data_IF_183456637772
#
_entry.id   IF_183456637772
#
_cell.length_a   1.000
_cell.length_b   1.000
_cell.length_c   1.000
_cell.angle_alpha   90.00
_cell.angle_beta   90.00
_cell.angle_gamma   90.00
#
_symmetry.space_group_name_H-M   'P 1'
#
loop_
_entity.id
_entity.type
_entity.pdbx_description
1 polymer ?
#
# COMPACT_ATOMS: atom_id res chain seq x y z
N UNK A 1 33.24 -24.65 24.09
CA UNK A 1 33.01 -23.15 23.89
C UNK A 1 32.05 -23.88 22.53
N UNK A 2 30.83 -23.67 22.57
CA UNK A 2 29.85 -23.60 21.89
C UNK A 2 30.46 -22.41 20.47
N UNK A 3 30.92 -22.72 19.68
CA UNK A 3 30.34 -21.34 18.66
C UNK A 3 29.03 -20.75 18.73
N UNK A 4 28.52 -19.59 19.10
CA UNK A 4 27.36 -19.05 18.88
C UNK A 4 27.28 -18.97 17.22
N UNK A 5 26.64 -19.57 16.69
CA UNK A 5 26.61 -19.29 15.20
C UNK A 5 25.80 -18.58 14.89
N UNK A 6 25.54 -16.81 15.28
CA UNK A 6 24.61 -16.24 14.97
C UNK A 6 24.96 -16.34 13.26
N UNK A 7 23.48 -16.99 12.72
CA UNK A 7 23.35 -16.87 11.07
C UNK A 7 23.15 -14.88 10.89
N UNK A 8 24.21 -14.69 10.29
CA UNK A 8 24.22 -12.91 9.84
C UNK A 8 23.30 -13.06 8.69
N UNK A 9 22.15 -12.18 9.02
CA UNK A 9 21.15 -11.24 7.81
C UNK A 9 21.77 -11.07 7.02
N UNK A 10 21.28 -11.24 5.33
CA UNK A 10 21.61 -11.58 4.28
C UNK A 10 20.75 -10.55 3.61
N UNK A 11 21.75 -9.08 3.16
CA UNK A 11 20.86 -8.47 2.56
C UNK A 11 20.85 -8.13 0.90
N UNK A 12 19.82 -8.99 0.25
CA UNK A 12 19.97 -9.29 -1.01
C UNK A 12 19.88 -8.46 -2.31
N UNK A 13 19.74 -6.79 -1.54
CA UNK A 13 19.64 -5.85 -2.27
C UNK A 13 19.93 -4.96 -1.69
N UNK A 14 21.63 -4.43 -2.41
CA UNK A 14 22.17 -3.40 -2.28
C UNK A 14 21.61 -2.18 -2.25
N UNK A 15 20.42 -1.62 -2.75
CA UNK A 15 19.93 -0.34 -3.18
C UNK A 15 18.29 -0.85 -2.60
N UNK A 16 17.78 0.40 -1.75
CA UNK A 16 16.40 0.18 -1.77
C UNK A 16 15.53 1.42 -2.57
N UNK A 17 14.38 0.82 -2.93
CA UNK A 17 13.59 2.40 -3.69
C UNK A 17 13.64 3.54 -3.12
N UNK A 18 13.53 4.43 -4.12
CA UNK A 18 13.13 5.65 -3.74
C UNK A 18 11.90 5.95 -3.58
N UNK A 19 11.31 7.11 -2.43
CA UNK A 19 10.11 7.40 -2.46
C UNK A 19 9.40 7.63 -3.96
N UNK A 20 8.38 6.49 -3.69
CA UNK A 20 7.51 6.38 -5.57
C UNK A 20 7.95 5.55 -6.36
N UNK A 21 9.25 4.95 -6.48
CA UNK A 21 10.03 3.94 -6.86
C UNK A 21 9.71 2.69 -7.06
N UNK A 22 9.41 2.09 -8.03
CA UNK A 22 9.08 0.92 -7.94
C UNK A 22 10.40 0.37 -8.43
N UNK A 23 10.77 -1.17 -7.70
CA UNK A 23 11.99 -2.32 -8.01
C UNK A 23 11.25 -3.62 -7.88
N UNK A 24 11.79 -4.02 -9.02
CA UNK A 24 11.07 -5.29 -9.08
C UNK A 24 12.17 -6.23 -8.36
N UNK A 25 11.72 -6.68 -7.55
CA UNK A 25 12.83 -7.72 -6.91
C UNK A 25 12.87 -9.36 -7.03
N UNK A 26 11.87 -10.06 -7.50
CA UNK A 26 11.74 -11.07 -8.31
C UNK A 26 10.64 -11.39 -8.97
N UNK A 27 10.69 -12.37 -10.25
CA UNK A 27 9.65 -13.10 -10.82
C UNK A 27 7.95 -11.74 -10.97
N UNK A 28 7.88 -10.48 -11.17
CA UNK A 28 7.13 -10.01 -11.25
C UNK A 28 6.36 -9.50 -10.19
N UNK A 29 7.04 -9.41 -9.02
CA UNK A 29 6.94 -8.79 -7.64
C UNK A 29 7.68 -7.53 -7.45
N UNK A 30 7.48 -6.47 -7.49
CA UNK A 30 7.63 -5.25 -7.40
C UNK A 30 7.43 -4.54 -6.09
N UNK A 31 8.46 -4.07 -5.64
CA UNK A 31 8.44 -3.29 -3.92
C UNK A 31 8.08 -2.06 -4.69
N UNK A 32 7.42 -1.30 -3.87
CA UNK A 32 7.32 0.36 -3.82
C UNK A 32 7.50 0.98 -2.36
N UNK A 33 8.10 1.73 -2.13
CA UNK A 33 8.47 2.57 -1.07
C UNK A 33 7.44 3.74 -1.37
N UNK A 34 6.25 3.78 -0.39
CA UNK A 34 5.39 5.03 -0.16
C UNK A 34 5.33 5.60 1.08
N UNK A 35 5.58 6.99 0.53
CA UNK A 35 6.08 8.20 2.17
C UNK A 35 4.69 8.32 3.18
N UNK A 36 5.50 8.11 4.06
CA UNK A 36 4.47 8.75 5.44
C UNK A 36 4.74 9.76 5.91
N UNK A 37 3.82 10.62 6.64
CA UNK A 37 3.19 11.72 7.20
C UNK A 37 4.27 11.92 8.73
N UNK A 38 4.42 10.76 8.87
CA UNK A 38 5.24 10.54 10.45
C UNK A 38 6.27 9.91 10.92
N UNK A 39 6.88 9.87 11.78
CA UNK A 39 8.04 9.72 12.77
C UNK A 39 8.44 8.16 11.65
N UNK A 40 7.56 7.33 11.16
CA UNK A 40 8.18 6.00 10.06
C UNK A 40 8.51 6.36 8.95
N UNK A 41 8.06 7.70 8.41
CA UNK A 41 8.67 8.19 7.16
C UNK A 41 8.01 7.13 5.88
N UNK A 42 7.99 5.79 6.51
CA UNK A 42 7.59 4.88 4.86
C UNK A 42 7.17 3.56 4.79
N UNK A 43 6.28 3.13 4.24
CA UNK A 43 5.86 2.02 4.21
C UNK A 43 6.24 0.98 3.17
N UNK A 44 6.34 -0.48 3.15
CA UNK A 44 6.58 -1.29 2.19
C UNK A 44 5.40 -1.51 1.10
N UNK A 45 4.61 -1.18 0.29
CA UNK A 45 3.97 -1.48 -0.93
C UNK A 45 4.07 -2.29 -1.89
N UNK A 46 3.38 -3.18 -2.31
CA UNK A 46 3.57 -4.31 -3.58
C UNK A 46 2.61 -4.41 -4.83
N UNK A 47 2.91 -4.17 -5.93
CA UNK A 47 2.88 -5.04 -7.12
C UNK A 47 3.05 -6.22 -7.43
N UNK A 48 2.41 -7.27 -8.10
CA UNK A 48 2.25 -8.12 -8.04
C UNK A 48 1.92 -8.24 -9.58
N UNK A 49 2.77 -9.09 -10.56
CA UNK A 49 2.38 -9.40 -11.61
C UNK A 49 1.70 -10.60 -12.04
N UNK A 50 0.84 -11.04 -12.29
CA UNK A 50 0.18 -11.80 -12.64
C UNK A 50 0.13 -12.39 -14.04
N UNK A 51 -0.98 -13.32 -14.93
CA UNK A 51 -1.19 -13.99 -15.88
C UNK A 51 -1.63 -12.85 -16.97
N UNK A 52 -2.68 -12.13 -16.45
CA UNK A 52 -3.96 -11.09 -16.79
C UNK A 52 -3.62 -9.58 -16.49
N UNK A 53 -3.01 -9.14 -15.23
CA UNK A 53 -2.46 -8.34 -14.99
C UNK A 53 -1.98 -7.95 -13.45
N UNK A 54 -2.17 -6.80 -12.81
CA UNK A 54 -1.29 -6.74 -11.49
C UNK A 54 -2.33 -6.93 -10.66
N UNK A 55 -1.67 -7.06 -9.08
CA UNK A 55 -2.59 -7.21 -8.07
C UNK A 55 -1.95 -5.84 -7.24
N UNK A 56 -2.33 -5.39 -6.66
CA UNK A 56 -2.06 -4.31 -5.98
C UNK A 56 -2.05 -5.26 -4.45
N UNK A 57 -1.19 -4.95 -3.30
CA UNK A 57 -0.95 -5.35 -2.41
C UNK A 57 -0.96 -3.69 -1.22
N UNK A 58 -1.92 -3.62 -0.80
CA UNK A 58 -1.96 -2.23 0.31
C UNK A 58 -2.05 -1.07 -0.67
N UNK A 59 -2.62 0.26 -0.14
CA UNK A 59 -2.81 1.53 -0.47
C UNK A 59 -2.07 2.97 -0.49
N UNK A 60 -1.96 2.56 0.90
CA UNK A 60 -0.97 3.67 1.34
C UNK A 60 -1.89 4.48 2.30
N UNK A 61 -0.91 5.52 3.03
CA UNK A 61 -2.21 6.49 3.73
C UNK A 61 -3.00 7.33 2.98
N UNK A 62 -4.41 8.08 3.12
CA UNK A 62 -4.57 8.86 2.01
C UNK A 62 -4.07 10.15 2.42
N UNK A 63 -2.78 10.27 1.62
CA UNK A 63 -2.25 11.84 1.63
C UNK A 63 -2.38 12.17 -0.20
N UNK A 64 -2.14 13.38 -0.67
CA UNK A 64 -2.00 13.95 -2.19
C UNK A 64 -0.57 13.56 -2.53
N UNK A 65 0.23 13.20 -1.54
CA UNK A 65 1.76 12.88 -2.36
C UNK A 65 1.77 11.43 -2.73
N UNK A 66 1.03 10.32 -1.72
CA UNK A 66 0.82 9.35 -2.16
C UNK A 66 -0.49 8.85 -3.04
N UNK A 67 -1.31 9.45 -3.47
CA UNK A 67 -2.16 9.59 -4.77
C UNK A 67 -1.26 9.89 -5.72
N UNK A 68 -0.73 11.16 -5.89
CA UNK A 68 0.18 11.34 -6.80
C UNK A 68 1.32 10.33 -7.40
N UNK A 69 1.50 9.79 -6.12
CA UNK A 69 2.68 8.66 -6.67
C UNK A 69 1.52 7.32 -7.41
N UNK A 70 0.81 7.05 -7.17
CA UNK A 70 -0.17 6.25 -7.64
C UNK A 70 -0.42 6.10 -9.34
N UNK A 71 -0.92 7.99 -9.55
CA UNK A 71 -1.16 8.39 -10.78
C UNK A 71 0.19 8.29 -11.85
N UNK A 72 1.32 8.80 -11.16
CA UNK A 72 2.35 8.45 -11.96
C UNK A 72 2.69 6.73 -12.26
N UNK A 73 2.23 5.67 -11.46
CA UNK A 73 2.60 4.61 -11.23
C UNK A 73 1.68 4.18 -12.55
N UNK A 74 0.39 4.27 -12.46
CA UNK A 74 -1.01 4.05 -13.56
C UNK A 74 -0.21 4.66 -14.74
N UNK A 75 0.21 5.73 -15.14
CA UNK A 75 0.59 6.62 -16.13
C UNK A 75 1.83 5.70 -17.00
N UNK A 76 2.92 5.54 -16.15
CA UNK A 76 4.07 4.94 -16.55
C UNK A 76 4.50 3.57 -16.10
N UNK A 77 3.72 2.84 -15.71
CA UNK A 77 4.13 1.65 -15.27
C UNK A 77 3.07 0.60 -15.13
N UNK A 78 1.95 0.91 -14.80
CA UNK A 78 0.62 -0.08 -14.87
C UNK A 78 -0.61 0.85 -15.33
N UNK A 79 -1.02 -0.04 -16.99
CA UNK A 79 -2.57 1.08 -16.90
C UNK A 79 -3.25 0.28 -16.18
N UNK A 80 -4.10 1.43 -15.74
CA UNK A 80 -5.28 1.31 -14.90
C UNK A 80 -6.15 -0.37 -15.01
N UNK A 81 -6.27 -0.19 -16.39
CA UNK A 81 -7.10 -1.46 -16.96
C UNK A 81 -6.46 -2.49 -17.17
N UNK A 82 -5.07 -2.76 -16.63
CA UNK A 82 -4.43 -3.80 -15.92
C UNK A 82 -4.01 -3.98 -14.63
N UNK A 83 -5.13 -3.29 -13.91
CA UNK A 83 -4.95 -4.28 -12.29
C UNK A 83 -6.53 -4.52 -12.40
N UNK A 84 -5.76 -5.96 -11.68
CA UNK A 84 -7.02 -6.83 -11.46
C UNK A 84 -7.76 -7.20 -9.85
N UNK A 85 -6.93 -6.41 -9.48
CA UNK A 85 -7.26 -6.75 -8.05
C UNK A 85 -6.38 -5.68 -6.53
N UNK A 86 -7.04 -5.47 -5.50
CA UNK A 86 -6.85 -4.19 -4.66
C UNK A 86 -6.82 -5.55 -3.24
N UNK A 87 -5.97 -5.75 -2.71
CA UNK A 87 -5.90 -6.75 -1.70
C UNK A 87 -5.46 -5.80 -0.54
N UNK A 88 -6.15 -5.48 0.85
CA UNK A 88 -5.53 -5.05 1.98
C UNK A 88 -5.47 -6.25 3.33
N UNK A 89 -4.16 -5.86 3.36
CA UNK A 89 -3.61 -6.77 4.34
C UNK A 89 -4.74 -6.78 5.91
N UNK A 90 -4.42 -5.16 6.15
CA UNK A 90 -4.92 -4.86 7.34
C UNK A 90 -5.88 -3.67 7.79
N UNK A 91 -5.90 -3.26 9.08
CA UNK A 91 -7.14 -2.34 8.91
C UNK A 91 -6.14 -0.26 9.23
N UNK A 92 -4.83 -0.74 9.36
CA UNK A 92 -4.09 0.57 9.83
C UNK A 92 -3.95 1.22 8.32
N UNK A 93 -4.42 2.85 8.63
CA UNK A 93 -4.54 2.87 7.65
C UNK A 93 -3.59 4.02 6.85
N UNK A 94 -2.25 3.28 7.52
CA UNK A 94 -1.45 3.62 6.50
C UNK A 94 -1.71 2.45 5.10
N UNK A 95 -1.63 1.11 5.40
CA UNK A 95 -2.25 0.42 4.43
C UNK A 95 -3.54 0.85 3.72
N UNK A 96 -4.61 0.92 4.19
CA UNK A 96 -5.72 0.62 3.94
C UNK A 96 -6.45 1.84 3.47
N UNK A 97 -6.36 3.27 4.21
CA UNK A 97 -6.14 4.53 3.42
C UNK A 97 -6.65 5.04 2.67
N UNK A 98 -5.89 4.40 0.97
CA UNK A 98 -6.10 4.66 -0.12
C UNK A 98 -7.25 4.08 -0.79
N UNK A 99 -7.27 2.64 -0.06
CA UNK A 99 -8.63 1.78 -0.55
C UNK A 99 -9.65 1.89 -1.65
N UNK A 100 -10.45 3.42 -0.93
CA UNK A 100 -11.73 3.48 -1.69
C UNK A 100 -11.53 4.44 -2.81
N UNK A 101 -10.07 5.31 -2.02
CA UNK A 101 -9.63 5.81 -3.58
C UNK A 101 -9.43 5.03 -4.49
N UNK A 102 -8.16 4.45 -4.65
CA UNK A 102 -8.04 3.16 -5.51
C UNK A 102 -8.83 2.59 -6.12
N UNK A 103 -10.41 2.22 -5.44
CA UNK A 103 -11.67 1.43 -5.92
C UNK A 103 -12.49 2.48 -7.01
N UNK A 104 -12.29 3.33 -6.64
CA UNK A 104 -12.88 4.74 -7.49
C UNK A 104 -12.48 4.68 -8.70
N UNK A 105 -10.63 5.37 -8.44
CA UNK A 105 -10.16 5.84 -9.70
C UNK A 105 -9.61 3.78 -10.96
N UNK A 106 -9.87 3.01 -10.28
CA UNK A 106 -9.96 1.59 -10.60
C UNK A 106 -11.30 1.42 -11.47
N UNK A 107 -11.83 1.56 -10.63
CA UNK A 107 -13.40 0.92 -10.68
C UNK A 107 -13.49 -0.75 -10.33
N UNK A 108 -12.58 -1.21 -9.32
CA UNK A 108 -12.43 -2.40 -8.50
C UNK A 108 -12.85 -2.44 -6.85
N UNK A 109 -13.46 -3.14 -6.55
CA UNK A 109 -13.67 -3.19 -5.36
C UNK A 109 -12.17 -4.13 -4.62
N UNK A 110 -12.01 -3.52 -3.76
CA UNK A 110 -11.14 -4.04 -2.19
C UNK A 110 -11.10 -5.12 -2.06
N UNK A 111 -10.43 -6.00 -1.79
CA UNK A 111 -10.19 -7.09 -0.91
C UNK A 111 -9.91 -7.06 0.41
N UNK A 112 -10.68 -7.13 1.54
CA UNK A 112 -10.28 -7.24 3.16
C UNK A 112 -10.81 -8.91 3.29
N UNK A 113 -10.35 -9.62 4.66
CA UNK A 113 -10.68 -10.27 5.57
C UNK A 113 -11.86 -9.70 6.01
N UNK A 114 -12.94 -10.12 6.56
CA UNK A 114 -14.27 -10.20 6.65
C UNK A 114 -14.26 -8.56 8.60
N UNK A 115 -12.84 -9.66 8.87
CA UNK A 115 -12.58 -8.87 10.25
C UNK A 115 -11.70 -7.74 10.43
N UNK A 116 -10.88 -7.84 9.26
CA UNK A 116 -9.93 -6.36 8.69
C UNK A 116 -10.93 -5.55 8.42
N UNK A 117 -11.90 -5.44 7.61
CA UNK A 117 -12.60 -4.82 7.12
C UNK A 117 -13.56 -4.34 8.28
N UNK A 118 -14.04 -4.92 9.07
CA UNK A 118 -14.93 -4.75 10.15
C UNK A 118 -14.31 -3.52 11.06
N UNK A 119 -12.91 -4.11 11.18
CA UNK A 119 -12.30 -3.16 12.03
C UNK A 119 -12.05 -1.68 11.25
N UNK A 120 -12.18 -1.66 9.62
CA UNK A 120 -11.87 -0.59 9.04
C UNK A 120 -12.65 0.66 9.48
N UNK A 121 -14.09 -0.24 9.47
CA UNK A 121 -15.06 0.63 9.16
C UNK A 121 -15.17 0.98 10.54
N UNK A 122 -15.21 0.64 11.79
CA UNK A 122 -14.79 1.46 13.02
C UNK A 122 -14.19 2.60 13.23
N UNK A 123 -13.04 1.77 12.59
CA UNK A 123 -11.99 3.47 12.22
C UNK A 123 -12.60 4.85 11.79
N UNK A 124 -12.83 4.27 10.73
CA UNK A 124 -13.71 5.21 9.88
C UNK A 124 -14.83 6.24 10.73
N UNK A 125 -15.72 5.21 11.49
CA UNK A 125 -16.40 5.98 11.87
C UNK A 125 -15.99 6.36 13.21
N UNK A 126 -15.25 6.12 13.88
CA UNK A 126 -15.04 7.28 15.23
C UNK A 126 -14.45 8.46 14.41
N UNK A 127 -13.36 8.53 13.29
CA UNK A 127 -13.23 10.36 12.86
C UNK A 127 -14.14 10.60 12.47
N UNK A 128 -15.31 10.35 11.86
CA UNK A 128 -16.43 10.77 11.38
C UNK A 128 -16.85 11.27 12.71
N UNK A 129 -17.00 10.72 13.83
CA UNK A 129 -17.66 11.44 14.80
C UNK A 129 -16.75 12.33 16.25
N UNK A 130 -15.59 12.42 15.30
CA UNK A 130 -14.56 13.25 16.24
C UNK A 130 -14.52 14.65 15.21
N UNK A 131 -14.53 14.61 13.97
CA UNK A 131 -14.41 15.79 13.43
C UNK A 131 -15.49 16.82 13.86
N UNK A 132 -15.14 17.88 14.01
CA UNK A 132 -16.36 19.04 14.57
C UNK A 132 -16.79 19.31 13.78
N UNK A 133 -18.40 19.21 13.91
CA UNK A 133 -19.46 20.00 12.82
C UNK A 133 -18.73 21.31 12.12
N UNK A 134 -18.89 21.39 10.84
CA UNK A 134 -18.74 23.02 10.80
C UNK A 134 -20.12 23.57 11.50
N UNK A 135 -20.15 24.29 12.54
CA UNK A 135 -21.29 25.21 13.03
C UNK A 135 -21.49 25.94 12.49
N UNK A 136 -22.56 26.54 11.58
CA UNK A 136 -23.19 27.51 10.91
C UNK A 136 -23.26 28.35 11.36
#
# INVERSE_FOLDING_TARGET
MEANNQKKLEYPFSNRPKDGELLNVKGGIHWLRMPLPIALNHINLWLIEGNNGFTIIDSGMSTDEAKGIWRNIFNEFVSPKKVEKILITHMHLDHSGLAGWLSSELNIDPHFTQKEHNETQKIIGCLLYTSPSPRD
#
